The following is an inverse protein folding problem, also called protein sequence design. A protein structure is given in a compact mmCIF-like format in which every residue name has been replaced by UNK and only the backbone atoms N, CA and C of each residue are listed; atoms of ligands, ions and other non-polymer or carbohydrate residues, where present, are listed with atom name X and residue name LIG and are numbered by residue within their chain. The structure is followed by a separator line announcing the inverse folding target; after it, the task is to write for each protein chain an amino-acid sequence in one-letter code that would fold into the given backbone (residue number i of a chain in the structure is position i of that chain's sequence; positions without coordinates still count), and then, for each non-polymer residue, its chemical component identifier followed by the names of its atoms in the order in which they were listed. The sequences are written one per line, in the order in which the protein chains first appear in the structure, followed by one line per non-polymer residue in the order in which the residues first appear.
data_IF_405720175011
#
_entry.id   IF_405720175011
#
_cell.length_a   1.000
_cell.length_b   1.000
_cell.length_c   1.000
_cell.angle_alpha   90.00
_cell.angle_beta   90.00
_cell.angle_gamma   90.00
#
_symmetry.space_group_name_H-M   'P 1'
#
loop_
_entity.id
_entity.type
_entity.pdbx_description
1 polymer ?
#
# COMPACT_ATOMS: atom_id res chain seq x y z
N UNK A 1 37.91 -15.48 3.53
CA UNK A 1 37.73 -15.62 2.06
C UNK A 1 37.71 -13.86 1.82
N UNK A 2 38.12 -13.21 0.96
CA UNK A 2 37.68 -11.73 0.47
C UNK A 2 37.21 -12.19 -0.91
N UNK A 3 35.70 -12.02 -0.60
CA UNK A 3 34.52 -11.90 -1.66
C UNK A 3 35.04 -11.02 -2.60
N UNK A 4 34.86 -11.74 -3.62
CA UNK A 4 35.25 -11.15 -5.60
C UNK A 4 34.62 -10.01 -5.55
N UNK A 5 35.00 -8.55 -5.88
CA UNK A 5 34.15 -7.72 -5.95
C UNK A 5 33.32 -7.76 -7.48
N UNK A 6 32.14 -7.12 -7.80
CA UNK A 6 31.93 -6.92 -8.91
C UNK A 6 30.99 -5.92 -9.69
N UNK A 7 31.31 -5.23 -10.68
CA UNK A 7 30.16 -4.24 -10.95
C UNK A 7 28.84 -4.78 -12.16
N UNK A 8 28.07 -3.61 -12.08
CA UNK A 8 26.44 -4.29 -13.30
C UNK A 8 26.68 -2.67 -13.73
N UNK A 9 25.68 -2.87 -14.83
CA UNK A 9 24.92 -1.77 -15.67
C UNK A 9 23.48 -2.48 -15.95
N UNK A 10 22.80 -2.04 -15.60
CA UNK A 10 21.63 -2.03 -16.71
C UNK A 10 21.21 -0.77 -17.61
N UNK A 11 21.07 -1.30 -18.91
CA UNK A 11 20.62 -0.66 -20.27
C UNK A 11 19.49 -0.51 -20.70
N UNK A 12 18.39 -0.04 -20.94
CA UNK A 12 17.13 0.67 -21.15
C UNK A 12 17.22 0.99 -22.60
N UNK A 13 16.61 -0.10 -23.80
CA UNK A 13 16.21 0.60 -25.38
C UNK A 13 14.78 1.24 -25.29
N UNK A 14 14.77 2.20 -25.45
CA UNK A 14 13.34 3.54 -26.01
C UNK A 14 12.73 3.02 -27.39
N UNK A 15 11.44 2.98 -27.27
CA UNK A 15 10.45 3.31 -28.66
C UNK A 15 11.62 3.72 -29.82
N UNK A 16 12.09 4.43 -29.75
CA UNK A 16 12.89 5.26 -30.71
C UNK A 16 14.12 4.30 -31.14
N UNK A 17 14.39 3.29 -30.63
CA UNK A 17 15.68 2.67 -30.38
C UNK A 17 16.77 2.77 -30.02
N UNK A 18 16.83 4.22 -29.23
CA UNK A 18 17.58 5.21 -28.21
C UNK A 18 18.22 3.79 -27.04
N UNK A 19 19.53 3.64 -26.54
CA UNK A 19 19.82 2.85 -25.51
C UNK A 19 19.88 3.63 -24.41
N UNK A 20 20.31 3.88 -23.67
CA UNK A 20 20.55 4.58 -22.38
C UNK A 20 20.63 3.61 -21.17
N UNK A 21 21.86 4.10 -20.33
CA UNK A 21 21.81 3.67 -18.86
C UNK A 21 20.92 3.99 -18.06
N UNK A 22 20.37 2.61 -17.52
CA UNK A 22 19.13 3.04 -16.35
C UNK A 22 19.94 3.31 -15.36
N UNK A 23 20.84 2.08 -14.57
CA UNK A 23 21.63 1.95 -13.69
C UNK A 23 22.55 1.64 -13.39
N UNK A 24 23.58 1.59 -12.60
CA UNK A 24 24.77 1.01 -12.20
C UNK A 24 25.00 0.99 -10.66
N UNK A 25 25.85 0.16 -10.64
CA UNK A 25 26.11 -0.67 -9.02
C UNK A 25 27.12 -1.67 -9.19
N UNK A 26 27.79 -1.63 -7.95
CA UNK A 26 29.41 -2.35 -7.43
C UNK A 26 28.34 -3.17 -6.73
N UNK A 27 29.21 -4.38 -6.01
CA UNK A 27 29.05 -4.79 -4.65
C UNK A 27 30.31 -6.21 -4.45
N UNK A 28 29.82 -6.63 -3.68
CA UNK A 28 30.63 -8.14 -2.91
C UNK A 28 30.12 -9.30 -3.02
N UNK A 29 30.83 -10.62 -3.28
CA UNK A 29 29.98 -11.58 -2.92
C UNK A 29 29.90 -11.94 -1.31
N UNK A 30 29.17 -12.50 -1.03
CA UNK A 30 28.31 -12.83 0.53
C UNK A 30 28.49 -11.79 0.98
N UNK A 31 28.19 -10.28 0.46
CA UNK A 31 27.19 -9.19 1.52
C UNK A 31 26.20 -9.26 0.31
N UNK A 32 25.08 -8.52 1.63
CA UNK A 32 23.87 -8.06 1.05
C UNK A 32 24.02 -7.33 -0.35
N UNK A 33 23.65 -7.61 -1.32
CA UNK A 33 23.96 -6.87 -2.73
C UNK A 33 22.63 -5.49 -2.22
N UNK A 34 23.52 -4.12 -2.76
CA UNK A 34 22.88 -2.48 -2.13
C UNK A 34 21.65 -2.17 -2.56
N UNK A 35 20.91 -3.12 -3.86
CA UNK A 35 19.67 -2.81 -4.71
C UNK A 35 18.50 -3.62 -3.99
N UNK A 36 18.85 -4.70 -4.05
CA UNK A 36 17.82 -5.81 -4.00
C UNK A 36 18.37 -6.56 -2.24
N UNK A 37 19.05 -6.21 -1.54
CA UNK A 37 19.64 -6.93 -0.42
C UNK A 37 19.68 -8.37 -0.16
N UNK A 38 19.79 -9.11 -1.41
CA UNK A 38 20.22 -10.19 -1.28
C UNK A 38 21.52 -10.54 -0.96
N UNK A 39 21.96 -11.86 -0.65
CA UNK A 39 23.45 -12.13 -0.64
C UNK A 39 23.57 -13.29 -1.67
N UNK A 40 24.61 -12.41 -2.81
CA UNK A 40 24.37 -13.18 -3.83
C UNK A 40 26.15 -14.30 -3.63
N UNK A 41 26.24 -15.60 -4.33
CA UNK A 41 27.35 -16.35 -4.08
C UNK A 41 28.47 -15.99 -5.96
N UNK A 42 27.42 -15.53 -6.73
CA UNK A 42 27.88 -15.93 -8.13
C UNK A 42 27.35 -14.47 -8.72
N UNK A 43 27.99 -14.22 -10.11
CA UNK A 43 27.62 -13.24 -11.36
C UNK A 43 25.94 -13.77 -11.58
N UNK A 44 25.79 -14.78 -11.73
CA UNK A 44 24.27 -15.47 -12.42
C UNK A 44 23.87 -14.97 -11.32
N UNK A 45 23.40 -15.09 -10.07
CA UNK A 45 22.57 -14.58 -9.20
C UNK A 45 22.28 -13.29 -9.00
N UNK A 46 23.96 -12.24 -8.91
CA UNK A 46 23.87 -10.47 -8.85
C UNK A 46 23.17 -10.39 -10.34
N UNK A 47 23.25 -10.81 -11.49
CA UNK A 47 22.86 -10.50 -13.01
C UNK A 47 21.43 -10.83 -12.79
N UNK A 48 20.92 -11.98 -12.24
CA UNK A 48 19.13 -12.26 -12.06
C UNK A 48 18.67 -11.65 -10.98
N UNK A 49 19.35 -11.66 -9.86
CA UNK A 49 18.73 -10.54 -8.80
C UNK A 49 18.20 -9.06 -9.17
N UNK A 50 19.30 -8.55 -9.42
CA UNK A 50 19.42 -6.93 -10.07
C UNK A 50 18.59 -6.74 -11.38
N UNK A 51 18.25 -8.14 -12.13
CA UNK A 51 18.16 -7.87 -13.36
C UNK A 51 16.42 -7.52 -13.19
N UNK A 52 15.65 -8.69 -12.90
CA UNK A 52 14.61 -9.32 -12.13
C UNK A 52 13.94 -8.14 -11.33
N UNK A 53 15.04 -7.35 -10.68
CA UNK A 53 13.79 -6.09 -9.61
C UNK A 53 14.13 -4.41 -10.86
N UNK A 54 14.91 -4.75 -11.75
CA UNK A 54 14.55 -3.12 -12.41
C UNK A 54 13.91 -3.34 -13.60
N UNK A 55 13.49 -4.49 -14.24
CA UNK A 55 12.55 -4.85 -14.79
C UNK A 55 11.25 -5.01 -14.19
N UNK A 56 11.14 -5.21 -13.05
CA UNK A 56 9.79 -5.17 -12.48
C UNK A 56 9.45 -3.77 -12.37
N UNK A 57 10.74 -3.07 -11.97
CA UNK A 57 10.19 -1.52 -11.40
C UNK A 57 9.58 -0.63 -12.68
N UNK A 58 10.34 -0.87 -13.78
CA UNK A 58 10.39 -0.43 -15.39
C UNK A 58 8.41 -1.06 -15.25
N UNK A 59 8.13 -2.05 -15.25
CA UNK A 59 6.97 -2.20 -15.72
C UNK A 59 5.55 -1.45 -14.29
N UNK A 60 6.35 -2.05 -13.48
CA UNK A 60 5.22 -1.29 -12.39
C UNK A 60 4.73 0.05 -12.60
N UNK A 61 5.91 0.97 -12.97
CA UNK A 61 6.08 2.20 -13.23
C UNK A 61 5.18 2.87 -14.34
N UNK A 62 5.64 2.01 -15.31
CA UNK A 62 4.57 1.91 -16.68
C UNK A 62 2.79 1.75 -16.03
N UNK A 63 2.68 0.73 -15.45
CA UNK A 63 1.35 0.80 -14.79
C UNK A 63 0.43 1.91 -13.59
N UNK A 64 1.59 2.28 -13.14
CA UNK A 64 1.23 3.14 -12.58
C UNK A 64 1.19 4.74 -13.23
N UNK A 65 1.72 5.10 -14.23
CA UNK A 65 1.79 5.99 -15.02
C UNK A 65 0.21 5.68 -16.26
N UNK A 66 0.00 5.20 -16.46
CA UNK A 66 -0.66 4.95 -17.29
C UNK A 66 -1.68 4.81 -16.37
N UNK A 67 -2.36 4.61 -15.26
CA UNK A 67 -3.52 4.58 -14.30
C UNK A 67 -3.91 5.82 -14.39
N UNK A 68 -3.23 6.18 -13.57
CA UNK A 68 -2.60 7.79 -13.23
C UNK A 68 -3.28 8.92 -14.52
N UNK A 69 -2.68 8.24 -15.50
CA UNK A 69 -3.57 9.37 -17.04
C UNK A 69 -4.65 8.86 -16.97
N UNK A 70 -5.52 8.11 -17.62
CA UNK A 70 -6.91 7.41 -16.97
C UNK A 70 -7.81 7.93 -16.23
N UNK A 71 -7.09 8.31 -15.29
CA UNK A 71 -7.70 9.10 -14.05
C UNK A 71 -8.12 10.41 -14.20
N UNK A 72 -6.69 11.28 -14.99
CA UNK A 72 -7.11 12.80 -15.34
C UNK A 72 -7.88 12.40 -16.63
N UNK A 73 -8.13 11.54 -17.36
CA UNK A 73 -8.81 11.69 -18.54
C UNK A 73 -7.64 12.38 -19.60
N UNK A 74 -6.31 12.20 -19.75
CA UNK A 74 -4.91 12.21 -20.25
C UNK A 74 -4.91 10.92 -20.99
N UNK A 75 -4.27 10.81 -21.86
CA UNK A 75 -3.83 10.12 -23.68
C UNK A 75 -2.71 8.87 -22.63
N UNK A 76 -2.72 7.99 -22.55
CA UNK A 76 -1.98 6.77 -22.02
C UNK A 76 -0.28 7.26 -22.62
N UNK A 77 0.61 6.71 -21.57
CA UNK A 77 1.95 7.74 -21.20
C UNK A 77 2.47 6.33 -22.49
N UNK A 78 3.48 6.55 -23.62
CA UNK A 78 4.14 5.91 -24.50
C UNK A 78 5.14 4.76 -22.92
N UNK A 79 5.70 3.72 -23.16
CA UNK A 79 6.54 2.92 -22.30
C UNK A 79 8.09 3.75 -22.63
N UNK A 80 8.39 3.84 -21.31
CA UNK A 80 10.13 4.50 -21.52
C UNK A 80 10.85 3.13 -22.09
N UNK A 81 10.72 2.15 -21.79
CA UNK A 81 11.68 1.15 -22.27
C UNK A 81 10.75 0.08 -22.95
N UNK A 82 11.15 -0.58 -23.87
CA UNK A 82 10.84 -1.82 -24.87
C UNK A 82 11.84 -2.74 -24.37
N UNK A 83 13.06 -2.85 -23.90
CA UNK A 83 13.90 -4.14 -23.53
C UNK A 83 14.59 -3.13 -22.67
N UNK A 84 15.23 -4.23 -21.79
CA UNK A 84 16.07 -4.02 -21.17
C UNK A 84 17.47 -4.90 -20.74
N UNK A 85 19.16 -4.57 -20.30
CA UNK A 85 19.90 -5.37 -21.06
C UNK A 85 20.59 -4.84 -19.82
N UNK A 86 21.06 -6.16 -18.92
CA UNK A 86 22.32 -5.89 -17.94
C UNK A 86 23.73 -6.79 -18.27
N UNK A 87 24.38 -6.25 -17.94
CA UNK A 87 26.10 -6.87 -18.03
C UNK A 87 26.48 -6.66 -16.15
N UNK A 88 27.21 -7.59 -16.21
CA UNK A 88 27.85 -7.78 -14.94
C UNK A 88 29.44 -8.26 -15.22
N UNK A 89 30.04 -7.67 -14.53
CA UNK A 89 31.62 -7.79 -14.70
C UNK A 89 32.49 -7.87 -13.82
N UNK A 90 33.69 -8.77 -13.43
CA UNK A 90 34.52 -8.55 -12.19
C UNK A 90 35.51 -7.22 -11.97
N UNK A 91 36.04 -7.57 -11.04
CA UNK A 91 37.05 -6.64 -10.73
C UNK A 91 37.99 -6.11 -11.64
N UNK A 92 38.17 -7.18 -12.78
CA UNK A 92 38.71 -6.63 -13.66
C UNK A 92 38.29 -5.53 -15.10
N UNK A 93 37.36 -5.93 -14.60
CA UNK A 93 35.87 -5.02 -15.98
C UNK A 93 35.65 -5.89 -16.75
N UNK A 94 35.99 -7.74 -16.91
CA UNK A 94 35.78 -8.43 -17.45
C UNK A 94 34.06 -8.94 -17.49
N UNK A 95 33.50 -8.68 -18.85
CA UNK A 95 32.15 -9.37 -18.42
C UNK A 95 31.99 -10.38 -18.11
N UNK A 96 31.38 -11.18 -16.84
CA UNK A 96 30.73 -12.14 -16.81
C UNK A 96 29.45 -12.95 -16.91
N UNK A 97 28.90 -12.35 -17.16
CA UNK A 97 27.34 -12.17 -17.35
C UNK A 97 26.72 -11.22 -18.22
N UNK A 98 25.99 -11.41 -19.60
CA UNK A 98 25.09 -10.37 -19.62
C UNK A 98 23.44 -11.14 -19.92
N UNK A 99 22.44 -10.15 -19.88
CA UNK A 99 21.31 -10.45 -19.83
C UNK A 99 20.32 -9.67 -20.69
N UNK A 100 18.90 -9.97 -21.68
CA UNK A 100 18.46 -9.10 -21.92
C UNK A 100 16.95 -9.54 -22.25
N UNK A 101 16.02 -8.71 -21.61
CA UNK A 101 14.71 -8.73 -21.61
C UNK A 101 13.63 -7.93 -22.89
N UNK A 102 12.86 -8.27 -23.28
CA UNK A 102 11.64 -7.65 -23.78
C UNK A 102 10.64 -7.63 -22.47
N UNK A 103 10.12 -6.48 -22.74
CA UNK A 103 9.34 -5.63 -21.49
C UNK A 103 8.37 -6.04 -22.10
N UNK A 104 6.99 -6.46 -21.25
CA UNK A 104 5.76 -6.36 -21.74
C UNK A 104 5.03 -5.88 -20.65
N UNK A 105 4.28 -5.25 -21.40
CA UNK A 105 3.39 -3.86 -20.36
C UNK A 105 1.99 -4.80 -20.68
N UNK A 106 1.08 -4.94 -20.00
CA UNK A 106 0.20 -5.40 -19.51
C UNK A 106 -1.44 -4.50 -20.06
N UNK A 107 -2.36 -4.93 -20.83
CA UNK A 107 -3.12 -3.92 -21.28
C UNK A 107 -4.39 -3.50 -19.68
N UNK A 108 -4.21 -2.55 -19.40
CA UNK A 108 -5.30 -1.71 -17.49
C UNK A 108 -6.30 -2.21 -18.71
N UNK A 109 -7.44 -2.57 -17.89
CA UNK A 109 -9.05 -2.36 -18.03
C UNK A 109 -9.85 -1.52 -17.00
N UNK A 110 -10.72 -1.07 -17.61
CA UNK A 110 -11.71 -0.47 -16.66
C UNK A 110 -11.78 -0.51 -15.01
N UNK A 111 -11.83 -1.89 -14.67
CA UNK A 111 -11.89 -2.16 -13.44
C UNK A 111 -10.75 -1.94 -12.66
N UNK A 112 -9.46 -2.06 -13.06
CA UNK A 112 -8.28 -1.62 -12.38
C UNK A 112 -8.41 -0.34 -12.16
N UNK A 113 -8.72 0.63 -12.97
CA UNK A 113 -8.92 2.28 -13.12
C UNK A 113 -9.90 2.07 -12.15
N UNK A 114 -11.15 1.74 -11.75
CA UNK A 114 -11.62 1.66 -10.71
C UNK A 114 -11.31 1.61 -9.30
N UNK A 115 -10.96 0.50 -9.16
CA UNK A 115 -9.69 -0.20 -8.19
C UNK A 115 -9.00 0.26 -7.42
N UNK A 116 -8.08 1.05 -9.10
CA UNK A 116 -6.98 2.16 -8.09
C UNK A 116 -7.80 3.79 -7.73
N UNK A 117 -8.95 4.11 -8.29
CA UNK A 117 -9.65 5.19 -8.02
C UNK A 117 -9.92 5.24 -6.39
N UNK A 118 -10.47 4.03 -6.02
CA UNK A 118 -11.11 3.98 -4.76
C UNK A 118 -9.43 3.75 -3.84
N UNK A 119 -8.37 3.10 -4.26
CA UNK A 119 -7.49 2.94 -3.59
C UNK A 119 -6.97 4.85 -3.20
N UNK A 120 -7.35 5.48 -4.48
CA UNK A 120 -5.87 7.13 -4.12
C UNK A 120 -7.33 7.64 -3.15
N UNK A 121 -8.88 7.57 -3.75
CA UNK A 121 -9.55 7.80 -2.32
C UNK A 121 -9.56 7.66 -1.30
N UNK A 122 -9.08 6.43 -0.54
CA UNK A 122 -8.56 6.07 0.62
C UNK A 122 -7.55 6.11 1.05
N UNK A 123 -6.57 7.14 0.35
CA UNK A 123 -5.59 7.00 0.62
C UNK A 123 -5.01 8.73 0.77
N UNK A 124 -6.05 9.47 0.21
CA UNK A 124 -6.15 10.78 0.11
C UNK A 124 -7.26 11.25 1.60
N UNK A 125 -8.30 10.16 1.73
CA UNK A 125 -8.52 10.26 3.53
C UNK A 125 -7.65 9.66 4.43
N UNK A 126 -7.04 9.14 4.38
CA UNK A 126 -6.26 8.95 5.53
C UNK A 126 -5.07 9.48 5.47
N UNK A 127 -4.55 10.60 4.37
CA UNK A 127 -3.63 11.41 4.81
C UNK A 127 -3.91 12.67 5.14
N UNK A 128 -5.68 13.02 4.63
CA UNK A 128 -6.06 14.44 5.11
C UNK A 128 -6.36 13.95 6.51
N UNK A 129 -6.69 13.17 7.53
CA UNK A 129 -7.23 12.55 8.37
C UNK A 129 -5.70 13.06 9.21
N UNK A 130 -4.23 12.35 8.42
CA UNK A 130 -3.12 12.40 9.42
C UNK A 130 -2.91 13.84 9.26
N UNK A 131 -2.87 14.32 8.04
CA UNK A 131 -2.66 16.04 8.03
C UNK A 131 -3.57 17.10 9.30
N UNK A 132 -5.20 16.72 9.63
CA UNK A 132 -5.38 17.35 10.54
C UNK A 132 -5.01 16.78 11.51
N UNK A 133 -4.44 15.21 11.89
CA UNK A 133 -4.15 15.17 13.41
C UNK A 133 -2.61 15.66 13.58
N UNK A 134 -1.63 15.83 12.53
CA UNK A 134 -0.35 16.84 12.77
C UNK A 134 -1.17 18.19 12.72
N UNK A 135 -1.75 19.00 12.49
CA UNK A 135 -1.88 19.91 12.84
C UNK A 135 -2.78 20.65 14.06
N UNK A 136 -3.77 19.91 14.64
CA UNK A 136 -4.17 19.63 15.87
C UNK A 136 -2.96 19.63 17.27
N UNK A 137 -1.82 18.39 16.85
CA UNK A 137 -0.69 18.28 17.46
C UNK A 137 0.01 19.28 17.97
N UNK A 138 0.50 20.23 16.28
CA UNK A 138 1.28 21.04 16.39
C UNK A 138 0.65 22.48 17.28
N UNK A 139 -0.87 22.65 17.28
CA UNK A 139 -1.37 23.47 18.11
C UNK A 139 -1.22 23.25 19.38
N UNK A 140 -1.87 22.37 19.81
CA UNK A 140 -2.03 21.85 21.12
C UNK A 140 -0.33 22.29 21.71
N UNK A 141 0.87 22.24 20.80
CA UNK A 141 2.15 22.00 21.42
C UNK A 141 2.61 23.74 21.44
N UNK A 142 1.72 24.29 20.99
CA UNK A 142 2.06 25.68 20.56
C UNK A 142 3.34 26.42 19.73
N UNK A 143 3.34 25.39 18.69
CA UNK A 143 4.32 25.65 17.98
C UNK A 143 3.81 26.56 16.74
N UNK A 144 4.76 26.87 15.79
CA UNK A 144 3.77 27.90 14.70
C UNK A 144 3.45 26.66 14.04
N UNK A 145 2.33 27.32 13.11
CA UNK A 145 1.36 26.56 12.49
C UNK A 145 2.03 26.26 11.13
N UNK A 146 1.94 25.20 10.10
CA UNK A 146 2.73 25.57 8.90
C UNK A 146 1.88 26.63 7.72
N UNK A 147 3.04 27.48 6.84
CA UNK A 147 1.79 28.62 5.92
C UNK A 147 1.40 27.98 4.91
N UNK A 148 0.26 28.16 4.63
CA UNK A 148 -0.78 27.88 3.48
C UNK A 148 0.45 27.48 1.95
N UNK A 149 -0.09 26.18 2.17
CA UNK A 149 1.04 25.39 0.88
C UNK A 149 1.99 24.56 1.52
N UNK A 150 2.13 24.93 3.18
CA UNK A 150 3.31 24.17 3.93
C UNK A 150 2.84 22.56 4.01
N UNK A 151 3.45 21.11 3.97
CA UNK A 151 2.96 20.01 4.75
C UNK A 151 3.17 20.23 6.09
N UNK A 152 1.92 20.03 6.70
CA UNK A 152 2.25 19.83 8.15
C UNK A 152 3.17 19.00 8.76
N UNK A 153 4.14 18.64 8.97
CA UNK A 153 5.83 17.89 9.16
C UNK A 153 5.86 18.26 10.96
N UNK A 154 5.88 17.05 11.72
CA UNK A 154 6.52 16.39 13.13
C UNK A 154 7.41 16.45 12.33
N UNK A 155 8.82 17.00 12.65
CA UNK A 155 9.63 17.12 12.89
C UNK A 155 10.55 15.83 13.99
N UNK A 156 10.90 15.15 14.12
CA UNK A 156 11.43 14.38 15.20
C UNK A 156 12.66 15.15 16.23
N UNK A 157 11.91 15.73 16.85
CA UNK A 157 13.36 16.56 17.47
C UNK A 157 14.57 15.63 17.86
N UNK A 158 14.12 14.52 18.60
CA UNK A 158 15.41 13.68 18.88
C UNK A 158 15.48 12.76 17.99
N UNK A 159 16.92 12.82 16.81
CA UNK A 159 17.09 11.85 15.50
C UNK A 159 17.31 10.18 16.11
N UNK A 160 17.61 9.91 17.29
CA UNK A 160 17.55 8.79 18.17
C UNK A 160 16.27 8.20 18.48
N UNK A 161 14.68 9.01 18.06
CA UNK A 161 13.57 8.48 18.66
C UNK A 161 12.89 7.85 17.09
N UNK A 162 13.93 8.88 15.68
CA UNK A 162 13.18 8.84 14.59
C UNK A 162 12.78 7.30 14.55
N UNK A 163 13.64 6.17 14.69
CA UNK A 163 13.40 4.83 14.32
C UNK A 163 12.26 4.53 15.00
N UNK A 164 12.02 4.79 16.02
CA UNK A 164 10.64 4.39 17.17
C UNK A 164 9.53 4.84 16.25
N UNK A 165 9.40 6.44 16.36
CA UNK A 165 8.54 6.94 15.75
C UNK A 165 7.69 5.80 14.37
N UNK A 166 9.04 5.92 13.50
CA UNK A 166 8.60 5.69 12.29
C UNK A 166 7.69 3.60 12.60
N UNK A 167 8.39 3.28 13.51
CA UNK A 167 7.58 1.66 14.01
C UNK A 167 6.65 1.70 14.34
N UNK A 168 6.05 2.96 14.84
CA UNK A 168 4.65 2.97 15.58
C UNK A 168 3.75 3.41 14.63
N UNK A 169 4.55 4.28 13.77
CA UNK A 169 3.18 4.42 12.39
C UNK A 169 3.51 2.43 11.65
N UNK A 170 4.18 2.11 11.54
CA UNK A 170 4.10 0.71 11.05
C UNK A 170 2.93 0.33 11.57
N UNK A 171 3.25 0.35 12.86
CA UNK A 171 2.63 -0.51 13.91
C UNK A 171 0.90 0.07 13.50
N UNK A 172 0.72 1.19 13.55
CA UNK A 172 -0.84 1.80 13.78
C UNK A 172 -1.49 1.12 12.16
N UNK A 173 -0.73 1.11 11.22
CA UNK A 173 -1.41 0.85 9.86
C UNK A 173 -1.56 -0.55 9.58
N UNK A 174 -0.68 -1.51 10.17
CA UNK A 174 -0.63 -2.88 10.65
C UNK A 174 -1.98 -3.19 11.46
N UNK A 175 -2.48 -2.80 12.53
CA UNK A 175 -3.52 -2.88 13.58
C UNK A 175 -4.66 -2.62 12.32
N UNK A 176 -4.85 -1.27 11.68
CA UNK A 176 -5.57 -1.42 10.66
C UNK A 176 -6.23 -1.71 9.28
N UNK A 177 -4.83 -2.80 9.01
CA UNK A 177 -5.17 -3.97 7.95
C UNK A 177 -5.30 -4.93 8.48
N UNK A 178 -5.25 -4.89 10.01
CA UNK A 178 -5.65 -6.51 10.66
C UNK A 178 -7.16 -6.62 10.17
N UNK A 179 -8.24 -5.70 10.66
CA UNK A 179 -9.13 -5.13 10.40
C UNK A 179 -9.96 -5.27 9.05
N UNK A 180 -11.42 -5.86 9.41
CA UNK A 180 -12.05 -5.10 7.50
C UNK A 180 -12.53 -3.74 7.71
N UNK A 181 -12.41 -2.90 6.57
CA UNK A 181 -13.17 -1.96 7.09
C UNK A 181 -14.52 -1.64 7.18
N UNK A 182 -14.29 -0.12 8.06
CA UNK A 182 -16.02 -0.28 8.51
C UNK A 182 -16.98 0.54 7.86
N UNK A 183 -17.39 0.66 6.87
CA UNK A 183 -17.64 0.79 5.80
C UNK A 183 -18.45 -0.05 5.11
N UNK A 184 -17.60 -1.01 4.96
CA UNK A 184 -17.65 -2.56 4.86
C UNK A 184 -18.52 -2.97 5.55
N UNK A 185 -17.99 -3.58 6.80
CA UNK A 185 -18.75 -4.08 7.84
C UNK A 185 -20.70 -3.24 7.89
N UNK A 186 -20.50 -1.74 7.80
CA UNK A 186 -22.07 -1.46 7.96
C UNK A 186 -22.65 -1.79 6.63
N UNK A 187 -22.29 -1.72 5.29
CA UNK A 187 -22.67 -2.21 4.15
C UNK A 187 -23.25 -3.82 4.47
N UNK A 188 -22.63 -4.56 5.32
CA UNK A 188 -23.36 -5.69 4.94
C UNK A 188 -23.80 -6.31 6.19
N UNK A 189 -23.88 -5.67 7.46
CA UNK A 189 -24.96 -4.97 8.41
C UNK A 189 -26.24 -5.01 7.45
N UNK A 190 -26.24 -3.83 7.10
CA UNK A 190 -27.74 -3.18 6.20
C UNK A 190 -28.29 -3.87 4.89
N UNK A 191 -27.27 -5.05 4.35
CA UNK A 191 -27.68 -6.15 3.53
C UNK A 191 -28.52 -7.26 4.45
N UNK A 192 -27.76 -7.26 5.15
CA UNK A 192 -28.53 -8.77 6.04
C UNK A 192 -29.60 -8.17 6.98
N UNK A 193 -29.78 -7.15 7.28
CA UNK A 193 -31.28 -6.26 7.96
C UNK A 193 -32.17 -6.08 6.86
N UNK A 194 -31.76 -5.70 5.94
CA UNK A 194 -32.51 -6.02 4.84
C UNK A 194 -33.19 -7.14 4.56
N UNK A 195 -32.62 -8.36 4.56
CA UNK A 195 -32.61 -8.99 3.60
C UNK A 195 -33.13 -9.90 4.16
N UNK A 196 -33.19 -9.50 5.94
CA UNK A 196 -34.39 -10.29 6.91
C UNK A 196 -35.40 -9.54 7.39
N UNK A 197 -35.75 -8.34 6.87
CA UNK A 197 -36.96 -7.42 6.51
C UNK A 197 -37.55 -7.74 5.60
N UNK A 198 -36.95 -8.33 4.57
CA UNK A 198 -37.85 -8.56 3.20
C UNK A 198 -38.51 -10.30 3.01
N UNK A 199 -37.56 -10.95 3.87
CA UNK A 199 -38.33 -12.10 4.03
C UNK A 199 -39.72 -12.26 5.22
N UNK A 200 -39.39 -11.04 6.08
CA UNK A 200 -40.31 -11.14 7.36
C UNK A 200 -41.80 -10.73 6.89
N UNK A 201 -41.14 -9.85 5.96
CA UNK A 201 -42.64 -9.37 5.15
C UNK A 201 -43.26 -10.48 4.07
N UNK A 202 -42.22 -11.10 3.34
CA UNK A 202 -42.66 -12.33 2.11
C UNK A 202 -43.61 -13.24 3.35
N UNK A 203 -43.12 -13.92 4.56
CA UNK A 203 -43.56 -14.67 5.25
C UNK A 203 -44.96 -14.36 6.14
N UNK A 204 -45.27 -12.94 6.55
CA UNK A 204 -46.50 -12.33 6.53
C UNK A 204 -47.19 -12.36 5.80
N UNK A 205 -46.98 -12.13 4.18
CA UNK A 205 -47.43 -12.36 3.14
C UNK A 205 -48.36 -13.71 2.59
N UNK A 206 -47.31 -14.51 2.65
CA UNK A 206 -47.80 -15.85 2.23
C UNK A 206 -48.49 -16.70 3.53
N UNK A 207 -48.72 -16.34 4.99
CA UNK A 207 -49.19 -16.50 5.76
C UNK A 207 -50.58 -15.78 5.52
N UNK A 208 -50.70 -14.93 5.05
CA UNK A 208 -52.15 -13.98 4.92
C UNK A 208 -52.66 -14.35 3.67
N UNK A 209 -52.44 -15.20 2.75
CA UNK A 209 -52.01 -16.06 1.74
C UNK A 209 -53.12 -17.65 1.42
N UNK A 210 -52.95 -17.83 3.00
CA UNK A 210 -52.77 -19.19 3.11
C UNK A 210 -51.52 -20.17 2.54
N UNK A 211 -50.84 -19.57 1.73
CA UNK A 211 -49.38 -20.42 1.60
C UNK A 211 -48.57 -20.51 2.21
N UNK A 212 -48.72 -21.61 2.98
CA UNK A 212 -47.18 -22.38 4.23
C UNK A 212 -46.03 -23.08 3.33
N UNK A 213 -46.04 -23.31 2.32
CA UNK A 213 -44.24 -23.78 1.90
C UNK A 213 -43.78 -22.41 1.39
N UNK A 214 -44.89 -21.07 0.99
CA UNK A 214 -43.81 -19.92 0.60
C UNK A 214 -43.69 -19.26 2.01
N UNK A 215 -44.41 -19.26 3.21
CA UNK A 215 -44.00 -19.01 4.69
C UNK A 215 -42.75 -19.79 5.23
N UNK A 216 -42.75 -21.27 5.23
CA UNK A 216 -41.83 -21.89 5.75
C UNK A 216 -40.47 -21.72 4.99
N UNK A 217 -40.37 -21.51 3.60
CA UNK A 217 -39.09 -21.08 3.24
C UNK A 217 -38.63 -19.37 3.69
N UNK A 218 -39.70 -18.64 3.88
CA UNK A 218 -39.43 -16.69 3.72
C UNK A 218 -38.82 -17.40 5.41
N UNK A 219 -39.47 -18.23 6.31
CA UNK A 219 -39.21 -18.24 7.47
C UNK A 219 -37.55 -18.95 7.52
N UNK A 220 -36.91 -20.07 6.88
CA UNK A 220 -35.62 -20.65 7.28
C UNK A 220 -34.87 -19.41 6.18
N UNK A 221 -35.06 -18.05 5.62
CA UNK A 221 -33.99 -17.34 5.07
C UNK A 221 -34.13 -16.39 6.35
N UNK A 222 -35.55 -16.36 7.09
CA UNK A 222 -34.87 -15.32 8.34
C UNK A 222 -34.18 -16.13 9.24
N UNK A 223 -34.25 -17.59 9.54
CA UNK A 223 -33.54 -17.91 10.73
C UNK A 223 -31.85 -18.10 10.02
N UNK A 224 -31.50 -18.37 8.85
CA UNK A 224 -30.06 -18.06 8.07
C UNK A 224 -29.39 -16.92 8.39
N UNK A 225 -30.08 -16.06 7.84
CA UNK A 225 -29.63 -14.53 7.76
C UNK A 225 -29.26 -13.53 9.43
N UNK A 226 -30.30 -14.40 9.96
CA UNK A 226 -30.59 -12.96 11.28
C UNK A 226 -28.69 -13.44 12.47
N UNK A 227 -28.39 -14.64 12.02
CA UNK A 227 -27.04 -14.88 13.02
C UNK A 227 -25.92 -13.90 12.29
N UNK A 228 -25.77 -13.72 10.50
CA UNK A 228 -24.88 -12.33 10.17
C UNK A 228 -25.26 -11.05 10.30
N UNK A 229 -26.29 -10.71 10.85
CA UNK A 229 -26.49 -9.44 11.62
C UNK A 229 -25.93 -9.46 13.10
N UNK A 230 -26.10 -10.12 13.87
CA UNK A 230 -25.41 -10.35 15.40
C UNK A 230 -23.88 -10.34 15.23
N UNK A 231 -23.42 -11.06 13.57
CA UNK A 231 -21.70 -10.93 13.44
C UNK A 231 -21.43 -9.69 13.03
N UNK A 232 -22.10 -9.33 11.86
CA UNK A 232 -21.45 -7.80 11.27
C UNK A 232 -21.40 -6.65 12.24
N UNK A 233 -22.19 -7.17 13.89
CA UNK A 233 -22.50 -5.78 14.32
C UNK A 233 -21.32 -6.16 15.14
N UNK A 234 -21.38 -7.21 15.59
CA UNK A 234 -19.38 -7.73 16.53
C UNK A 234 -18.46 -6.99 15.85
N UNK A 235 -18.08 -7.26 14.40
CA UNK A 235 -17.46 -6.90 13.78
C UNK A 235 -17.19 -5.39 13.42
N UNK A 236 -18.21 -4.68 13.89
CA UNK A 236 -18.12 -3.08 13.68
C UNK A 236 -17.61 -2.73 15.02
N UNK A 237 -17.81 -3.66 16.25
CA UNK A 237 -17.46 -3.04 17.59
C UNK A 237 -15.80 -3.33 17.37
N UNK A 238 -15.64 -4.54 17.23
CA UNK A 238 -14.15 -4.86 16.88
C UNK A 238 -13.34 -4.04 16.17
N UNK A 239 -13.77 -3.81 14.97
CA UNK A 239 -13.15 -3.11 13.77
C UNK A 239 -13.17 -1.64 14.59
N UNK A 240 -14.09 -1.63 15.01
CA UNK A 240 -14.04 0.35 15.68
C UNK A 240 -12.96 0.37 16.82
N UNK A 241 -12.72 -0.74 17.85
CA UNK A 241 -11.71 -0.84 18.82
C UNK A 241 -10.40 -1.10 18.40
N UNK A 242 -9.98 -1.24 17.59
CA UNK A 242 -8.99 -1.54 16.79
C UNK A 242 -8.53 -0.46 15.75
N UNK A 243 -9.35 0.69 15.01
CA UNK A 243 -9.51 1.78 14.76
C UNK A 243 -8.78 2.95 16.35
N UNK A 244 -9.61 2.69 16.87
CA UNK A 244 -9.31 3.71 18.33
C UNK A 244 -7.78 3.27 19.19
N UNK A 245 -7.28 1.89 18.91
CA UNK A 245 -6.04 1.48 19.27
C UNK A 245 -5.05 2.05 18.12
N UNK A 246 -5.10 2.06 17.01
CA UNK A 246 -4.58 2.53 15.66
C UNK A 246 -4.22 3.83 16.08
N UNK A 247 -5.16 5.11 16.37
CA UNK A 247 -5.27 6.23 16.60
C UNK A 247 -4.18 6.50 17.99
N UNK A 248 -4.57 5.81 19.20
CA UNK A 248 -3.99 5.51 20.23
C UNK A 248 -2.36 5.65 20.19
N UNK A 249 -1.84 4.41 19.14
CA UNK A 249 -0.31 4.77 18.82
C UNK A 249 -0.10 5.79 17.99
N UNK A 250 -0.87 6.52 17.20
CA UNK A 250 -0.37 7.36 16.60
C UNK A 250 -0.68 8.41 17.22
N UNK A 251 -1.47 8.57 18.11
CA UNK A 251 -1.06 10.00 18.66
C UNK A 251 0.27 10.24 20.26
N UNK A 252 1.20 8.35 20.35
CA UNK A 252 2.22 8.76 21.15
C UNK A 252 2.90 9.03 19.77
N UNK A 253 3.04 8.12 18.73
CA UNK A 253 4.10 8.87 17.48
C UNK A 253 4.31 10.79 17.79
N UNK A 254 2.78 10.80 17.22
CA UNK A 254 3.16 12.46 18.16
C UNK A 254 3.78 13.24 18.11
N UNK A 255 3.20 12.62 19.89
CA UNK A 255 3.61 13.17 21.18
C UNK A 255 5.67 12.91 21.27
N UNK A 256 5.82 11.77 20.96
CA UNK A 256 7.49 12.19 20.61
C UNK A 256 8.24 12.54 19.83
N UNK A 257 7.17 12.75 18.68
CA UNK A 257 7.77 13.34 17.04
C UNK A 257 8.43 14.93 18.07
N UNK A 258 7.63 15.39 19.33
CA UNK A 258 7.12 16.91 19.71
C UNK A 258 8.14 17.01 21.06
N UNK A 259 8.30 16.09 21.53
CA UNK A 259 9.34 16.01 22.32
C UNK A 259 10.65 16.80 22.10
N UNK A 260 10.97 18.07 22.41
CA UNK A 260 12.29 18.67 22.47
C UNK A 260 12.79 18.15 24.00
N UNK A 261 13.71 18.03 24.06
CA UNK A 261 14.37 17.62 25.06
C UNK A 261 14.48 19.00 25.65
N UNK A 262 14.02 19.38 26.74
CA UNK A 262 14.12 20.14 27.84
C UNK A 262 14.79 20.32 28.69
N UNK A 263 16.21 19.71 28.24
CA UNK A 263 17.09 19.11 29.39
C UNK A 263 18.56 19.53 28.81
N UNK A 264 18.47 21.30 28.92
CA UNK A 264 19.85 21.92 28.23
C UNK A 264 19.70 23.35 28.27
N UNK A 265 18.70 23.67 29.57
CA UNK A 265 18.55 25.40 29.90
C UNK A 265 18.92 25.06 31.12
N UNK A 266 20.21 26.12 31.34
CA UNK A 266 20.39 25.75 33.07
C UNK A 266 19.64 26.34 34.10
#
# INVERSE_FOLDING_TARGET
MTGEFYSWIVMRTDPAGSERVLETGEGRFDTPEPLTGRVCQDFIQVGTAVFDRVCGELVEEQHAAVLDARIEGTADPEPEALRATIVVRDEAGVERMSSAAELRYREIDHKEVEEYRKELALWEKREKQRRERCLRAIAAAGRAMPKEGEEPRLEVADPRLRGLVLNLRVEADTVREEVPDLDHCREQLMVAENTVAAALSAERSARAKGDLAEAVHARAYVERWTPRIARWASYIELTTEAYADAASVDALADRLSLVHLSAGEN
#
